data_IF_327662421840
#
_entry.id   IF_327662421840
#
_cell.length_a   1.000
_cell.length_b   1.000
_cell.length_c   1.000
_cell.angle_alpha   90.00
_cell.angle_beta   90.00
_cell.angle_gamma   90.00
#
_symmetry.space_group_name_H-M   'P 1'
#
loop_
_entity.id
_entity.type
_entity.pdbx_description
1 polymer ?
#
# COMPACT_ATOMS: atom_id res chain seq x y z
N UNK A 1 16.70 16.47 -9.62
CA UNK A 1 16.12 16.00 -8.59
C UNK A 1 14.79 15.74 -8.24
N UNK A 2 13.73 14.61 -8.06
CA UNK A 2 12.49 14.56 -8.13
C UNK A 2 12.03 15.57 -6.49
N UNK A 3 10.83 16.31 -6.87
CA UNK A 3 10.46 17.07 -5.19
C UNK A 3 9.78 15.89 -4.15
N UNK A 4 9.92 15.90 -3.16
CA UNK A 4 8.86 15.18 -2.16
C UNK A 4 7.61 16.42 -1.70
N UNK A 5 6.91 15.11 -2.01
CA UNK A 5 5.55 15.62 -1.32
C UNK A 5 5.43 15.09 0.21
N UNK A 6 5.02 16.24 0.72
CA UNK A 6 4.50 16.23 1.96
C UNK A 6 2.68 16.50 2.37
N UNK A 7 2.62 15.70 2.49
CA UNK A 7 0.59 16.00 3.57
C UNK A 7 0.99 16.39 4.94
N UNK A 8 0.86 18.08 4.87
CA UNK A 8 0.78 18.38 6.32
C UNK A 8 -0.38 18.89 6.46
N UNK A 9 -1.03 18.78 7.57
CA UNK A 9 -2.77 18.82 8.18
C UNK A 9 -2.54 19.32 9.27
N UNK A 10 -2.82 20.60 10.09
CA UNK A 10 -3.18 21.21 11.05
C UNK A 10 -4.28 20.84 11.55
N UNK A 11 -5.35 20.99 11.00
CA UNK A 11 -6.24 21.19 11.17
C UNK A 11 -6.97 19.85 11.59
N UNK A 12 -7.69 19.39 13.01
CA UNK A 12 -8.21 17.96 13.54
C UNK A 12 -9.41 18.30 12.90
N UNK A 13 -10.16 19.03 12.33
CA UNK A 13 -11.48 18.38 11.44
C UNK A 13 -10.99 17.51 10.26
N UNK A 14 -10.12 18.70 9.61
CA UNK A 14 -9.44 17.91 8.15
C UNK A 14 -8.64 16.40 8.63
N UNK A 15 -8.28 16.42 9.51
CA UNK A 15 -7.38 14.98 10.12
C UNK A 15 -8.60 13.85 9.93
N UNK A 16 -9.86 14.01 10.78
CA UNK A 16 -10.64 13.74 11.11
C UNK A 16 -11.52 13.05 9.50
N UNK A 17 -11.65 14.01 8.95
CA UNK A 17 -11.54 13.69 7.90
C UNK A 17 -11.34 12.75 6.66
N UNK A 18 -9.90 12.84 6.33
CA UNK A 18 -8.99 12.27 6.25
C UNK A 18 -8.89 10.94 6.78
N UNK A 19 -9.11 10.86 8.15
CA UNK A 19 -8.40 9.39 8.41
C UNK A 19 -9.73 8.24 7.85
N UNK A 20 -10.83 9.36 8.14
CA UNK A 20 -12.31 8.89 7.84
C UNK A 20 -12.13 8.17 6.25
N UNK A 21 -11.65 9.01 5.40
CA UNK A 21 -11.99 8.60 4.24
C UNK A 21 -10.80 7.45 3.64
N UNK A 22 -9.90 7.20 4.18
CA UNK A 22 -8.71 6.43 4.33
C UNK A 22 -9.27 5.11 4.49
N UNK A 23 -10.01 4.86 6.02
CA UNK A 23 -10.53 3.70 6.19
C UNK A 23 -11.49 2.89 5.71
N UNK A 24 -12.16 3.92 4.81
CA UNK A 24 -12.99 3.79 3.98
C UNK A 24 -12.91 2.91 2.80
N UNK A 25 -11.72 3.09 2.58
CA UNK A 25 -10.84 2.82 0.92
C UNK A 25 -10.13 1.35 1.42
N UNK A 26 -9.41 1.26 2.91
CA UNK A 26 -8.97 0.49 3.24
C UNK A 26 -9.82 -0.82 3.51
N UNK A 27 -11.30 -0.64 3.80
CA UNK A 27 -12.32 -1.43 4.32
C UNK A 27 -12.83 -1.91 3.21
N UNK A 28 -12.90 -0.87 2.11
CA UNK A 28 -14.00 -1.67 0.73
C UNK A 28 -12.77 -2.19 -0.23
N UNK A 29 -11.84 -2.24 -0.12
CA UNK A 29 -10.13 -2.92 -0.48
C UNK A 29 -10.14 -4.17 -0.11
N UNK A 30 -10.67 -4.19 1.47
CA UNK A 30 -10.07 -5.73 2.01
C UNK A 30 -11.46 -6.77 2.03
N UNK A 31 -12.76 -5.89 1.77
CA UNK A 31 -13.80 -6.53 1.58
C UNK A 31 -13.56 -7.36 -0.13
N UNK A 32 -13.24 -6.75 -0.95
CA UNK A 32 -13.19 -7.27 -2.61
C UNK A 32 -12.07 -8.40 -1.89
N UNK A 33 -10.32 -8.33 -1.15
CA UNK A 33 -9.76 -8.79 -1.43
C UNK A 33 -10.18 -10.73 -0.44
N UNK A 34 -11.14 -10.38 0.80
CA UNK A 34 -11.75 -11.36 1.16
C UNK A 34 -12.76 -12.06 0.35
N UNK A 35 -13.39 -11.57 -0.52
CA UNK A 35 -14.24 -12.16 -1.87
C UNK A 35 -13.39 -13.00 -2.88
N UNK A 36 -12.25 -12.63 -2.86
CA UNK A 36 -11.09 -13.34 -3.97
C UNK A 36 -10.08 -14.26 -3.53
N UNK A 37 -10.34 -14.57 -1.43
CA UNK A 37 -9.32 -15.52 -0.79
C UNK A 37 -11.07 -16.69 -1.11
N UNK A 38 -12.11 -15.68 -0.38
CA UNK A 38 -13.60 -17.24 -0.46
C UNK A 38 -13.20 -17.85 -1.84
N UNK A 39 -12.94 -17.36 -2.83
CA UNK A 39 -13.47 -17.71 -4.10
C UNK A 39 -12.16 -18.78 -4.26
N UNK A 40 -10.93 -18.42 -4.05
CA UNK A 40 -10.02 -19.43 -3.76
C UNK A 40 -10.14 -20.74 -3.20
N UNK A 41 -10.72 -20.51 -1.83
CA UNK A 41 -10.88 -21.47 -1.15
C UNK A 41 -11.96 -22.34 -1.80
N UNK A 42 -13.02 -21.95 -2.18
CA UNK A 42 -13.59 -22.90 -3.15
C UNK A 42 -13.51 -23.93 -4.34
N UNK A 43 -12.21 -23.50 -4.96
CA UNK A 43 -12.14 -24.03 -6.34
C UNK A 43 -11.31 -25.99 -6.09
N UNK A 44 -12.32 -26.49 -6.59
CA UNK A 44 -11.97 -27.45 -6.32
C UNK A 44 -10.29 -28.28 -7.31
N UNK A 45 -9.49 -29.05 -6.47
CA UNK A 45 -8.12 -29.16 -7.36
C UNK A 45 -7.83 -29.69 -8.17
N UNK A 46 -9.54 -31.02 -8.61
CA UNK A 46 -9.54 -31.72 -9.76
C UNK A 46 -9.95 -30.94 -10.74
N UNK A 47 -10.18 -29.66 -10.64
CA UNK A 47 -10.82 -29.03 -11.72
C UNK A 47 -9.49 -28.84 -12.93
N UNK A 48 -9.67 -29.50 -13.99
CA UNK A 48 -8.53 -29.27 -15.07
C UNK A 48 -7.57 -28.00 -15.07
N UNK A 49 -8.71 -26.89 -14.98
CA UNK A 49 -7.77 -25.03 -15.34
C UNK A 49 -7.67 -24.65 -13.61
N UNK A 50 -7.79 -25.31 -12.46
CA UNK A 50 -7.28 -25.15 -11.17
C UNK A 50 -5.99 -24.13 -10.97
N UNK A 51 -5.08 -24.52 -11.68
CA UNK A 51 -4.03 -23.62 -11.21
C UNK A 51 -4.15 -22.45 -12.18
N UNK A 52 -5.17 -21.92 -13.02
CA UNK A 52 -4.60 -21.05 -14.51
C UNK A 52 -6.19 -20.10 -13.59
N UNK A 53 -7.24 -20.52 -12.61
CA UNK A 53 -8.02 -19.99 -11.48
C UNK A 53 -7.38 -19.72 -10.38
N UNK A 54 -6.09 -20.21 -9.88
CA UNK A 54 -6.13 -19.83 -8.90
C UNK A 54 -4.82 -18.84 -9.12
N UNK A 55 -4.13 -18.23 -9.78
CA UNK A 55 -2.93 -17.49 -10.56
C UNK A 55 -4.14 -16.51 -11.23
N UNK A 56 -5.19 -16.35 -11.56
CA UNK A 56 -6.08 -15.37 -11.76
C UNK A 56 -6.61 -14.54 -10.57
N UNK A 57 -7.17 -15.47 -9.86
CA UNK A 57 -7.76 -14.28 -8.65
C UNK A 57 -6.21 -14.35 -7.54
N UNK A 58 -5.11 -14.67 -7.35
CA UNK A 58 -4.25 -14.25 -7.12
C UNK A 58 -3.89 -12.81 -7.24
N UNK A 59 -3.69 -12.95 -8.70
CA UNK A 59 -3.29 -11.27 -9.56
C UNK A 59 -4.57 -10.51 -9.18
N UNK A 60 -5.49 -10.70 -9.13
CA UNK A 60 -6.39 -10.10 -8.75
C UNK A 60 -6.27 -9.08 -7.72
N UNK A 61 -5.91 -10.13 -6.29
CA UNK A 61 -5.38 -9.71 -5.71
C UNK A 61 -4.62 -9.08 -5.09
N UNK A 62 -3.13 -9.37 -5.66
CA UNK A 62 -2.21 -8.74 -5.66
C UNK A 62 -2.29 -7.19 -6.24
N UNK A 63 -3.02 -7.03 -7.29
CA UNK A 63 -3.38 -5.75 -7.98
C UNK A 63 -4.20 -4.79 -6.70
N UNK A 64 -4.77 -5.43 -6.04
CA UNK A 64 -5.20 -4.50 -4.98
C UNK A 64 -4.82 -4.26 -3.56
N UNK A 65 -4.08 -5.05 -3.25
CA UNK A 65 -3.10 -4.89 -2.21
C UNK A 65 -1.90 -4.01 -3.16
N UNK A 66 -1.07 -4.43 -4.33
CA UNK A 66 -0.59 -2.75 -4.56
C UNK A 66 -0.78 -1.37 -4.82
N UNK A 67 -2.13 -0.94 -5.20
CA UNK A 67 -3.23 0.02 -5.15
C UNK A 67 -3.30 0.47 -3.80
N UNK A 68 -3.27 -0.41 -2.26
CA UNK A 68 -3.26 -0.14 -0.96
C UNK A 68 -1.97 0.86 -0.86
N UNK A 69 -0.28 -0.65 -1.13
CA UNK A 69 0.78 0.04 -0.55
C UNK A 69 1.05 1.42 -1.59
N UNK A 70 0.43 1.58 -2.59
CA UNK A 70 0.95 2.76 -3.28
C UNK A 70 0.17 4.02 -3.03
N UNK A 71 -0.67 3.72 -2.54
CA UNK A 71 -1.86 4.90 -2.42
C UNK A 71 -1.13 5.49 -0.73
N UNK A 72 -1.69 6.74 -0.59
CA UNK A 72 -1.59 7.67 0.80
C UNK A 72 -2.50 7.33 1.86
N UNK A 73 -3.80 6.05 1.44
CA UNK A 73 -4.41 5.81 2.38
C UNK A 73 -3.62 4.85 3.08
N UNK A 74 -2.39 4.11 3.27
CA UNK A 74 -1.88 3.35 4.06
C UNK A 74 -0.72 3.30 3.83
N UNK A 75 -0.10 3.87 5.52
CA UNK A 75 1.53 3.47 5.28
C UNK A 75 2.42 1.60 4.79
N UNK A 76 3.02 1.44 4.16
CA UNK A 76 2.97 0.20 3.71
C UNK A 76 4.29 -0.30 4.56
N UNK A 77 4.89 0.23 5.30
CA UNK A 77 5.38 0.21 6.72
C UNK A 77 5.13 -0.19 7.91
N UNK A 78 4.25 0.78 8.29
CA UNK A 78 3.74 0.31 9.67
C UNK A 78 2.07 0.38 9.59
N UNK A 79 1.33 -0.12 8.31
CA UNK A 79 0.08 -0.25 8.30
C UNK A 79 -0.80 0.97 8.86
N UNK A 80 -0.42 2.05 9.20
CA UNK A 80 -0.84 3.37 9.82
C UNK A 80 -1.92 4.46 8.53
N UNK A 81 -2.97 4.89 9.19
CA UNK A 81 -3.66 5.27 7.84
C UNK A 81 -4.34 6.75 8.72
N UNK A 82 -3.61 7.15 10.08
CA UNK A 82 -3.96 8.45 10.68
C UNK A 82 -3.30 9.45 10.57
N UNK A 83 -1.83 8.89 10.10
CA UNK A 83 -0.59 9.81 10.22
C UNK A 83 -0.37 10.32 8.94
N UNK A 84 0.30 11.37 9.15
CA UNK A 84 0.76 12.75 8.08
C UNK A 84 1.63 11.36 7.13
N UNK A 85 1.03 12.12 5.62
CA UNK A 85 2.34 11.13 4.68
C UNK A 85 2.90 12.02 3.92
N UNK A 86 4.26 11.14 3.24
CA UNK A 86 5.27 11.63 2.21
C UNK A 86 5.65 10.93 0.99
N UNK A 87 5.60 11.17 0.01
CA UNK A 87 5.60 10.57 -1.33
C UNK A 87 7.08 9.97 -1.22
N UNK A 88 7.44 9.09 -1.24
CA UNK A 88 8.80 8.97 -2.39
C UNK A 88 8.91 8.33 -3.63
N UNK A 89 9.49 9.42 -4.02
CA UNK A 89 9.40 9.16 -5.85
C UNK A 89 10.32 8.45 -6.34
N UNK A 90 11.29 7.46 -5.79
CA UNK A 90 12.37 6.79 -6.04
C UNK A 90 11.37 5.05 -5.58
N UNK A 91 10.39 5.09 -4.78
CA UNK A 91 9.70 3.36 -4.30
C UNK A 91 8.74 3.98 -5.12
N UNK A 92 7.94 5.22 -5.59
CA UNK A 92 6.43 5.42 -6.06
C UNK A 92 5.46 5.19 -5.03
N UNK A 93 6.07 5.30 -4.05
CA UNK A 93 5.06 5.06 -2.60
C UNK A 93 4.72 5.88 -1.52
N UNK A 94 3.60 5.81 -0.56
CA UNK A 94 3.61 7.15 0.53
C UNK A 94 4.29 6.41 1.51
N UNK A 95 5.14 6.86 2.79
CA UNK A 95 5.14 6.60 3.68
C UNK A 95 4.42 7.43 5.08
N UNK A 96 4.36 6.97 5.90
CA UNK A 96 3.91 8.09 7.34
C UNK A 96 5.39 8.59 7.43
N UNK A 97 5.28 10.01 7.95
CA UNK A 97 6.96 10.89 7.97
C UNK A 97 7.16 10.28 8.72
N UNK A 98 6.95 9.54 9.76
CA UNK A 98 8.05 8.68 10.65
C UNK A 98 8.84 7.38 10.02
N UNK A 99 7.95 6.58 9.64
CA UNK A 99 8.63 5.63 8.64
C UNK A 99 9.59 6.04 7.37
N UNK A 100 8.84 7.40 6.27
CA UNK A 100 9.77 8.07 5.79
C UNK A 100 11.48 8.29 6.23
N UNK A 101 11.17 8.94 7.34
CA UNK A 101 12.82 8.93 8.43
C UNK A 101 13.34 8.27 8.06
N UNK A 102 12.81 6.89 8.98
CA UNK A 102 13.60 6.23 8.88
C UNK A 102 14.03 5.46 7.80
N UNK A 103 12.98 5.03 6.90
CA UNK A 103 13.97 4.49 5.48
C UNK A 103 14.43 5.43 4.53
N UNK A 104 14.53 7.02 5.22
CA UNK A 104 15.21 7.82 4.37
C UNK A 104 16.88 7.96 4.40
N UNK A 105 16.72 7.37 5.91
CA UNK A 105 18.46 7.39 6.21
C UNK A 105 18.98 6.45 5.74
N UNK A 106 18.21 4.90 5.42
CA UNK A 106 18.50 3.59 5.02
C UNK A 106 18.69 3.78 3.34
N UNK A 107 18.24 4.50 2.87
CA UNK A 107 18.32 4.09 1.46
C UNK A 107 19.08 5.77 0.81
N UNK A 108 19.52 6.63 1.72
CA UNK A 108 20.34 7.80 1.07
C UNK A 108 21.75 7.97 2.14
N UNK A 109 22.04 7.60 3.23
CA UNK A 109 23.18 7.51 3.35
C UNK A 109 24.32 6.71 3.21
N UNK A 110 23.41 6.04 1.97
CA UNK A 110 24.53 5.20 1.11
C UNK A 110 24.63 5.84 -0.05
N UNK A 111 26.11 6.31 -0.68
CA UNK A 111 26.33 6.64 -1.60
C UNK A 111 25.95 6.26 -2.70
N UNK A 112 25.13 7.02 -3.58
CA UNK A 112 24.49 6.86 -4.82
C UNK A 112 24.58 5.81 -6.08
N UNK A 113 25.71 5.13 -5.73
CA UNK A 113 26.20 3.89 -6.84
C UNK A 113 25.53 2.77 -7.09
N UNK A 114 25.68 1.91 -5.60
CA UNK A 114 25.66 0.67 -5.76
C UNK A 114 24.21 -0.15 -5.26
N UNK A 115 23.80 0.58 -5.15
CA UNK A 115 22.11 -0.21 -4.32
C UNK A 115 21.08 -0.34 -5.61
N UNK A 116 21.14 -1.01 -5.99
CA UNK A 116 20.13 -1.86 -7.07
C UNK A 116 20.52 -2.36 -8.50
N UNK A 117 20.97 -3.91 -8.79
CA UNK A 117 21.01 -4.02 -10.00
C UNK A 117 20.08 -4.10 -11.30
#
# INVERSE_FOLDING_TARGET
MKKKLIQDLESNCLKRIRTSFRRLWIQKIATIQLGYQKEQSQLERSDPDYIVKYHDLEEKWWVLERLIRNSIAQCPACKASDKNMTYNPFLKQWFCNECYQLNHNFYFDKDESHLFP
#
